data_IF_151797665478
#
_entry.id   IF_151797665478
#
_cell.length_a   1.000
_cell.length_b   1.000
_cell.length_c   1.000
_cell.angle_alpha   90.00
_cell.angle_beta   90.00
_cell.angle_gamma   90.00
#
_symmetry.space_group_name_H-M   'P 1'
#
loop_
_entity.id
_entity.type
_entity.pdbx_description
1 polymer ?
#
# COMPACT_ATOMS: atom_id res chain seq x y z
N UNK A 1 1.78 -15.79 -2.64
CA UNK A 1 1.80 -14.54 -3.10
C UNK A 1 1.99 -13.37 -1.93
N UNK A 2 1.19 -13.98 -0.58
CA UNK A 2 1.59 -12.79 0.50
C UNK A 2 2.66 -12.94 1.51
N UNK A 3 3.40 -14.04 1.30
CA UNK A 3 5.07 -14.19 1.55
C UNK A 3 5.82 -12.74 1.99
N UNK A 4 5.18 -11.85 1.07
CA UNK A 4 5.99 -10.59 1.09
C UNK A 4 5.52 -9.27 2.24
N UNK A 5 4.24 -9.58 2.74
CA UNK A 5 3.89 -8.60 3.96
C UNK A 5 4.47 -9.16 5.07
N UNK A 6 5.15 -10.68 5.02
CA UNK A 6 5.53 -10.69 6.50
C UNK A 6 6.78 -10.90 7.08
N UNK A 7 7.70 -9.42 6.71
CA UNK A 7 8.68 -9.03 6.72
C UNK A 7 9.03 -7.74 7.26
N UNK A 8 8.10 -7.32 7.85
CA UNK A 8 7.96 -5.77 8.77
C UNK A 8 7.97 -6.11 10.38
N UNK A 9 9.54 -6.75 10.48
CA UNK A 9 10.03 -7.44 11.76
C UNK A 9 11.53 -6.27 11.80
N UNK A 10 11.61 -5.31 12.34
CA UNK A 10 12.80 -5.01 13.10
C UNK A 10 13.82 -3.84 12.39
N UNK A 11 13.52 -2.93 11.98
CA UNK A 11 14.84 -2.17 12.43
C UNK A 11 14.36 -0.69 13.05
N UNK A 12 15.53 -1.51 14.09
CA UNK A 12 15.36 -0.25 15.43
C UNK A 12 16.20 1.23 14.88
N UNK A 13 15.14 2.33 14.70
CA UNK A 13 15.75 3.41 14.91
C UNK A 13 17.04 4.01 15.60
N UNK A 14 17.98 4.43 15.59
CA UNK A 14 19.08 4.93 16.41
C UNK A 14 19.31 6.52 16.40
N UNK A 15 18.65 6.98 17.93
CA UNK A 15 18.82 8.42 17.90
C UNK A 15 20.36 8.59 18.15
N UNK A 16 20.92 9.59 17.40
CA UNK A 16 21.87 10.29 17.65
C UNK A 16 21.44 11.40 18.54
N UNK A 17 22.62 11.39 19.00
CA UNK A 17 22.22 12.58 20.32
C UNK A 17 23.47 14.29 19.84
N UNK A 18 22.70 14.99 20.05
CA UNK A 18 23.00 16.20 19.80
C UNK A 18 23.92 17.20 20.95
N UNK A 19 25.43 17.28 20.05
CA UNK A 19 26.28 17.85 20.89
C UNK A 19 26.40 19.08 20.23
N UNK A 20 25.95 20.16 20.68
CA UNK A 20 26.25 21.83 20.85
C UNK A 20 27.67 22.24 20.94
N UNK A 21 28.69 22.78 19.55
CA UNK A 21 29.73 23.24 19.68
C UNK A 21 29.59 24.63 18.75
N UNK A 22 29.73 25.76 19.29
CA UNK A 22 29.54 27.29 18.84
C UNK A 22 31.52 27.25 18.58
N UNK A 23 31.87 27.03 17.47
CA UNK A 23 33.17 28.15 16.90
C UNK A 23 32.91 28.90 15.71
N UNK A 24 32.55 30.56 15.50
CA UNK A 24 32.46 31.04 14.24
C UNK A 24 34.07 30.72 13.86
N UNK A 25 34.26 29.98 13.03
CA UNK A 25 35.26 30.38 11.85
C UNK A 25 34.70 31.10 10.30
N UNK A 26 35.11 32.12 10.08
CA UNK A 26 34.61 32.94 9.18
C UNK A 26 35.55 31.92 7.69
N UNK A 27 34.67 31.28 6.85
CA UNK A 27 35.55 30.59 6.01
C UNK A 27 34.58 31.28 4.73
N UNK A 28 35.99 30.89 4.02
CA UNK A 28 36.18 31.27 2.06
C UNK A 28 34.89 32.21 1.78
N UNK A 29 35.48 33.11 0.86
CA UNK A 29 34.31 33.48 -0.03
C UNK A 29 33.87 32.24 -1.17
N UNK A 30 32.66 31.43 -0.71
CA UNK A 30 32.20 30.55 -1.67
C UNK A 30 32.01 31.13 -3.11
N UNK A 31 32.29 30.07 -4.29
CA UNK A 31 32.60 30.56 -5.31
C UNK A 31 30.87 30.36 -5.37
N UNK A 32 30.56 31.27 -6.94
CA UNK A 32 28.76 31.57 -7.51
C UNK A 32 28.35 30.24 -6.97
N UNK A 33 29.08 29.41 -7.95
CA UNK A 33 28.23 27.96 -8.21
C UNK A 33 28.21 27.51 -6.58
N UNK A 34 28.33 27.24 -6.01
CA UNK A 34 28.40 26.90 -4.19
C UNK A 34 27.91 27.05 -3.65
N UNK A 35 27.66 29.40 -3.76
CA UNK A 35 26.98 29.61 -3.40
C UNK A 35 25.02 29.48 -3.72
N UNK A 36 25.11 29.17 -4.94
CA UNK A 36 24.15 28.62 -5.62
C UNK A 36 23.52 27.26 -5.36
N UNK A 37 24.55 26.57 -4.70
CA UNK A 37 23.67 24.73 -4.34
C UNK A 37 23.39 24.90 -2.69
N UNK A 38 23.90 25.53 -2.33
CA UNK A 38 24.04 26.10 -0.72
C UNK A 38 22.41 26.85 -0.44
N UNK A 39 22.33 27.89 -1.29
CA UNK A 39 21.58 28.68 -1.04
C UNK A 39 19.94 28.55 -0.42
N UNK A 40 19.48 28.62 0.65
CA UNK A 40 18.18 28.13 1.12
C UNK A 40 17.01 28.22 -0.38
N UNK A 41 16.07 27.34 -0.63
CA UNK A 41 15.54 27.34 -1.84
C UNK A 41 14.26 28.71 -1.40
N UNK A 42 14.36 29.77 -2.50
CA UNK A 42 12.85 30.80 -2.12
C UNK A 42 11.44 30.08 -2.31
N UNK A 43 11.04 30.09 -1.53
CA UNK A 43 9.68 30.07 -1.42
C UNK A 43 8.63 30.29 -3.12
N UNK A 44 8.93 29.44 -3.24
CA UNK A 44 7.98 29.63 -4.92
C UNK A 44 6.84 29.37 -4.40
N UNK A 45 5.97 30.59 -3.94
CA UNK A 45 4.82 30.51 -4.44
C UNK A 45 4.10 30.08 -5.53
N UNK A 46 3.80 28.63 -6.00
CA UNK A 46 3.28 28.04 -6.84
C UNK A 46 1.33 28.20 -7.24
N UNK A 47 1.23 29.01 -7.42
CA UNK A 47 -0.32 29.70 -7.39
C UNK A 47 -1.02 28.76 -8.25
N UNK A 48 -0.17 27.74 -9.01
CA UNK A 48 -0.95 26.47 -10.07
C UNK A 48 -0.82 24.97 -9.55
N UNK A 49 -0.41 25.16 -8.23
CA UNK A 49 -0.35 24.13 -7.51
C UNK A 49 -2.07 23.10 -6.77
N UNK A 50 -2.67 22.74 -7.59
CA UNK A 50 -3.87 21.70 -7.31
C UNK A 50 -3.10 21.50 -6.70
N UNK A 51 -4.01 21.27 -5.09
CA UNK A 51 -3.70 20.08 -3.70
C UNK A 51 -3.83 18.75 -4.39
N UNK A 52 -2.96 17.76 -5.22
CA UNK A 52 -3.42 16.76 -5.04
C UNK A 52 -2.78 15.98 -4.15
N UNK A 53 -3.69 15.12 -3.34
CA UNK A 53 -3.01 14.20 -2.54
C UNK A 53 -1.60 13.32 -2.59
N UNK A 54 -1.33 12.79 -1.62
CA UNK A 54 0.25 11.91 -1.96
C UNK A 54 -0.04 10.42 -2.59
N UNK A 55 0.89 11.09 -3.61
CA UNK A 55 1.18 10.06 -4.87
C UNK A 55 -0.11 10.38 -5.57
N UNK A 56 -0.68 11.82 -6.09
CA UNK A 56 -2.22 12.05 -6.71
C UNK A 56 -3.31 11.42 -6.36
N UNK A 57 -2.90 10.58 -5.01
CA UNK A 57 -4.00 9.97 -4.10
C UNK A 57 -5.02 10.62 -3.46
N UNK A 58 -6.41 11.12 -4.11
CA UNK A 58 -7.26 12.09 -4.01
C UNK A 58 -7.47 11.92 -2.03
N UNK A 59 -7.59 11.18 -1.79
CA UNK A 59 -8.11 10.69 -0.40
C UNK A 59 -6.04 11.21 0.83
N UNK A 60 -5.01 11.26 -0.24
CA UNK A 60 -4.21 11.75 1.18
C UNK A 60 -3.67 13.11 0.83
N UNK A 61 -4.92 13.91 1.05
CA UNK A 61 -4.53 15.07 1.29
C UNK A 61 -4.22 15.84 2.41
N UNK A 62 -4.58 15.11 3.54
CA UNK A 62 -4.32 14.79 4.80
C UNK A 62 -4.02 13.86 5.48
N UNK A 63 -3.01 13.22 6.56
CA UNK A 63 -3.24 11.71 7.32
C UNK A 63 -4.78 11.12 7.70
N UNK A 64 -5.49 11.36 7.21
CA UNK A 64 -6.82 11.18 7.76
C UNK A 64 -7.21 10.07 6.57
N UNK A 65 -6.66 10.55 5.34
CA UNK A 65 -6.84 9.45 4.18
C UNK A 65 -6.85 8.24 4.42
N UNK A 66 -5.76 7.78 5.07
CA UNK A 66 -5.41 6.45 5.01
C UNK A 66 -6.50 5.79 6.03
N UNK A 67 -7.32 6.30 6.63
CA UNK A 67 -8.68 5.85 7.23
C UNK A 67 -9.75 5.41 6.38
N UNK A 68 -9.82 6.53 5.24
CA UNK A 68 -10.29 6.07 3.83
C UNK A 68 -10.23 5.22 3.12
N UNK A 69 -8.56 4.98 2.60
CA UNK A 69 -7.93 4.22 1.95
C UNK A 69 -7.98 2.81 2.74
N UNK A 70 -8.03 2.56 3.83
CA UNK A 70 -8.03 1.41 4.44
C UNK A 70 -9.92 0.80 4.23
N UNK A 71 -10.92 2.20 4.63
CA UNK A 71 -11.64 1.33 4.51
C UNK A 71 -12.34 1.03 3.79
N UNK A 72 -12.24 1.91 2.62
CA UNK A 72 -12.23 1.24 0.99
C UNK A 72 -11.93 -0.03 0.82
N UNK A 73 -10.72 -0.34 1.07
CA UNK A 73 -10.19 -1.19 0.72
C UNK A 73 -10.99 -2.67 1.14
N UNK A 74 -11.27 -2.51 2.66
CA UNK A 74 -11.85 -3.34 3.32
C UNK A 74 -13.43 -4.01 2.58
N UNK A 75 -14.30 -3.00 2.17
CA UNK A 75 -15.61 -2.80 2.08
C UNK A 75 -15.27 -3.28 0.10
N UNK A 76 -14.41 -3.12 -0.37
CA UNK A 76 -14.14 -3.45 -1.93
C UNK A 76 -13.99 -5.24 -1.57
N UNK A 77 -12.84 -5.58 -0.43
CA UNK A 77 -12.30 -7.08 -0.26
C UNK A 77 -13.56 -7.70 0.29
N UNK A 78 -14.82 -7.10 0.96
CA UNK A 78 -15.84 -7.93 1.34
C UNK A 78 -16.69 -8.08 0.41
N UNK A 79 -17.39 -6.95 -0.77
CA UNK A 79 -17.71 -7.36 -2.17
C UNK A 79 -16.86 -8.56 -2.61
N UNK A 80 -15.47 -8.41 -3.14
CA UNK A 80 -15.14 -9.65 -3.77
C UNK A 80 -15.39 -10.81 -3.35
N UNK A 81 -15.45 -11.22 -1.30
CA UNK A 81 -15.64 -12.19 -1.06
C UNK A 81 -17.22 -12.80 -1.78
N UNK A 82 -17.62 -12.43 -1.24
CA UNK A 82 -19.22 -12.32 -1.72
C UNK A 82 -19.83 -12.65 -2.80
N UNK A 83 -18.99 -12.15 -4.17
CA UNK A 83 -18.78 -12.60 -5.07
C UNK A 83 -18.07 -13.81 -5.53
N UNK A 84 -16.91 -14.08 -5.04
CA UNK A 84 -16.69 -15.22 -5.23
C UNK A 84 -16.69 -16.50 -3.97
N UNK A 85 -18.01 -16.52 -3.26
CA UNK A 85 -18.72 -17.12 -2.72
C UNK A 85 -20.15 -17.29 -2.99
N UNK A 86 -20.44 -16.41 -3.98
CA UNK A 86 -21.68 -16.63 -4.21
C UNK A 86 -22.10 -18.05 -5.25
N UNK A 87 -21.55 -18.53 -5.47
CA UNK A 87 -21.55 -20.12 -6.38
C UNK A 87 -21.95 -19.72 -7.67
N UNK A 88 -23.12 -20.08 -8.19
CA UNK A 88 -23.67 -19.55 -9.36
C UNK A 88 -23.74 -18.33 -10.00
N UNK A 89 -24.25 -17.48 -8.85
CA UNK A 89 -24.70 -15.89 -9.18
C UNK A 89 -23.37 -15.01 -9.75
N UNK A 90 -22.05 -15.27 -9.27
CA UNK A 90 -21.01 -15.10 -9.85
C UNK A 90 -20.47 -14.79 -11.04
N UNK A 91 -19.97 -13.59 -11.59
CA UNK A 91 -20.07 -13.37 -13.09
C UNK A 91 -19.18 -12.71 -13.69
N UNK A 92 -17.88 -13.00 -13.04
CA UNK A 92 -16.87 -13.08 -13.29
C UNK A 92 -15.56 -13.60 -12.85
N UNK A 93 -15.07 -14.22 -13.73
CA UNK A 93 -13.68 -15.26 -13.54
C UNK A 93 -13.39 -15.61 -12.31
N UNK A 94 -13.05 -16.41 -11.22
CA UNK A 94 -12.27 -16.91 -10.41
C UNK A 94 -11.08 -15.91 -9.79
N UNK A 95 -9.90 -16.63 -11.16
CA UNK A 95 -8.85 -16.06 -11.08
C UNK A 95 -9.10 -14.27 -10.87
N UNK A 96 -9.90 -13.57 -11.11
CA UNK A 96 -9.77 -12.38 -11.77
C UNK A 96 -10.44 -11.60 -10.49
N UNK A 97 -11.41 -12.41 -9.84
CA UNK A 97 -11.76 -11.96 -8.42
C UNK A 97 -10.41 -12.09 -6.96
N UNK A 98 -9.74 -13.17 -7.04
CA UNK A 98 -8.20 -13.51 -6.59
C UNK A 98 -7.65 -12.57 -6.97
N UNK A 99 -7.23 -11.92 -8.41
CA UNK A 99 -6.47 -11.08 -8.77
C UNK A 99 -6.77 -9.23 -8.19
N UNK A 100 -7.64 -9.23 -8.08
CA UNK A 100 -8.37 -7.82 -7.63
C UNK A 100 -8.31 -7.94 -6.21
N UNK A 101 -8.62 -9.04 -5.41
CA UNK A 101 -8.43 -9.17 -4.26
C UNK A 101 -6.53 -9.00 -3.36
N UNK A 102 -6.29 -9.40 -3.95
CA UNK A 102 -4.67 -9.29 -4.01
C UNK A 102 -4.47 -7.64 -4.24
N UNK A 103 -4.72 -7.44 -5.25
CA UNK A 103 -3.77 -6.23 -5.79
C UNK A 103 -5.01 -4.77 -4.84
N UNK A 104 -6.33 -5.70 -4.59
CA UNK A 104 -6.57 -4.34 -3.72
C UNK A 104 -6.10 -4.04 -2.21
N UNK A 105 -5.82 -5.31 -1.42
CA UNK A 105 -4.89 -5.09 -0.40
C UNK A 105 -3.59 -4.64 -0.33
N UNK A 106 -2.66 -5.36 -1.27
CA UNK A 106 -0.92 -5.01 -1.35
C UNK A 106 -1.15 -3.53 -1.90
N UNK A 107 -2.04 -2.98 -2.89
CA UNK A 107 -2.14 -1.31 -3.16
C UNK A 107 -1.91 -0.43 -1.88
N UNK A 108 -2.80 -0.93 -0.87
CA UNK A 108 -2.77 -0.04 0.39
C UNK A 108 -1.59 -0.23 1.05
N UNK A 109 -1.30 -1.87 1.62
CA UNK A 109 0.05 -2.32 2.77
C UNK A 109 1.30 -1.54 2.16
N UNK A 110 1.38 -1.70 0.28
CA UNK A 110 2.74 -1.69 0.05
C UNK A 110 3.42 0.37 0.11
N UNK A 111 1.91 0.81 0.23
CA UNK A 111 1.87 2.66 -0.15
C UNK A 111 1.77 3.10 1.91
N UNK A 112 1.08 2.43 2.68
CA UNK A 112 0.88 2.28 3.61
C UNK A 112 2.77 2.54 4.61
N UNK A 113 3.21 1.20 4.11
CA UNK A 113 4.45 0.96 4.44
C UNK A 113 5.40 1.50 4.19
N UNK A 114 5.53 2.16 2.78
CA UNK A 114 6.57 3.26 2.35
C UNK A 114 6.20 4.38 3.43
N UNK A 115 4.84 5.16 3.93
CA UNK A 115 4.98 5.95 4.17
C UNK A 115 4.77 5.69 5.74
N UNK A 116 4.79 4.99 6.11
CA UNK A 116 4.72 5.08 7.80
C UNK A 116 6.75 5.26 8.09
N UNK A 117 7.21 4.56 6.59
CA UNK A 117 8.55 4.75 6.68
C UNK A 117 9.44 5.68 6.76
N UNK A 118 8.67 6.30 5.10
CA UNK A 118 9.29 7.69 5.04
C UNK A 118 9.15 8.77 5.20
N UNK A 119 7.91 9.08 5.25
CA UNK A 119 7.43 10.37 6.38
C UNK A 119 7.45 11.14 7.03
N UNK A 120 8.21 12.20 7.02
CA UNK A 120 8.55 13.02 8.13
C UNK A 120 7.64 13.13 9.52
N UNK A 121 6.34 13.67 8.99
CA UNK A 121 5.42 14.25 9.75
C UNK A 121 5.12 13.19 11.02
N UNK A 122 5.09 12.60 11.89
CA UNK A 122 4.33 11.78 12.86
C UNK A 122 2.99 11.14 12.43
N UNK A 123 1.92 11.75 12.46
CA UNK A 123 0.88 11.94 12.35
C UNK A 123 0.39 10.79 10.82
N UNK A 124 1.08 11.17 9.99
CA UNK A 124 1.07 10.66 8.00
C UNK A 124 1.93 9.37 8.87
N UNK A 125 2.81 8.99 9.62
CA UNK A 125 3.31 7.52 9.32
C UNK A 125 2.36 6.73 10.50
N UNK A 126 1.51 7.53 11.66
CA UNK A 126 0.95 6.37 12.69
C UNK A 126 -0.08 6.15 11.87
N UNK A 127 -0.75 7.14 11.01
CA UNK A 127 -2.03 7.18 10.15
C UNK A 127 -1.45 5.63 8.94
N UNK A 128 -1.03 5.51 8.73
CA UNK A 128 -0.05 4.61 7.60
C UNK A 128 0.32 3.21 8.32
N UNK A 129 0.58 3.84 9.34
CA UNK A 129 1.01 2.29 10.55
C UNK A 129 -0.26 1.27 10.57
N UNK A 130 -1.66 2.41 11.16
CA UNK A 130 -2.80 1.72 11.32
C UNK A 130 -2.97 1.04 9.67
N UNK A 131 -3.43 1.47 9.06
CA UNK A 131 -3.78 1.17 7.41
C UNK A 131 -2.82 -0.34 7.47
N UNK A 132 -1.15 -0.28 7.47
CA UNK A 132 -1.02 -1.46 7.21
C UNK A 132 -0.70 -2.33 8.12
N UNK A 133 -1.29 -2.00 9.63
CA UNK A 133 -2.06 -3.26 10.19
C UNK A 133 -2.63 -3.60 10.24
N UNK A 134 -3.64 -3.22 9.74
CA UNK A 134 -5.16 -3.39 9.60
C UNK A 134 -4.83 -4.31 8.51
N UNK A 135 -4.62 -3.88 7.21
CA UNK A 135 -4.27 -5.08 5.84
C UNK A 135 -4.36 -6.08 6.04
N UNK A 136 -3.00 -5.70 6.36
CA UNK A 136 -2.23 -7.14 6.70
C UNK A 136 -3.03 -8.35 7.61
N UNK A 137 -3.55 -8.15 8.79
CA UNK A 137 -4.42 -8.75 9.52
C UNK A 137 -5.97 -9.11 8.67
N UNK A 138 -6.29 -8.32 7.69
CA UNK A 138 -6.98 -8.91 6.67
C UNK A 138 -6.20 -10.18 5.88
N UNK A 139 -5.21 -9.63 4.91
CA UNK A 139 -4.18 -11.00 4.54
C UNK A 139 -4.61 -12.37 5.15
N UNK A 140 -3.93 -12.24 6.36
CA UNK A 140 -3.59 -13.42 7.20
C UNK A 140 -4.66 -13.89 7.45
N UNK A 141 -6.15 -13.17 7.36
CA UNK A 141 -7.98 -14.26 7.20
C UNK A 141 -8.23 -14.42 6.39
N UNK A 142 -7.96 -13.74 5.09
CA UNK A 142 -8.24 -14.45 4.22
C UNK A 142 -7.18 -15.62 3.68
N UNK A 143 -6.05 -16.13 4.04
CA UNK A 143 -5.04 -16.79 3.80
C UNK A 143 -5.33 -18.29 4.73
N UNK A 144 -6.49 -18.40 5.66
CA UNK A 144 -6.76 -19.27 5.91
C UNK A 144 -8.44 -19.61 5.66
N UNK A 145 -9.07 -18.58 5.05
CA UNK A 145 -10.67 -17.80 4.54
C UNK A 145 -11.06 -19.48 4.01
N UNK A 146 -11.67 -20.66 4.76
CA UNK A 146 -12.34 -21.92 4.03
C UNK A 146 -13.39 -21.83 2.82
N UNK A 147 -14.15 -20.60 2.66
CA UNK A 147 -15.35 -20.58 1.80
C UNK A 147 -14.66 -20.77 0.34
N UNK A 148 -13.98 -19.47 0.80
CA UNK A 148 -12.67 -18.56 -0.59
C UNK A 148 -12.22 -19.86 -0.75
N UNK A 149 -11.22 -20.86 -0.39
CA UNK A 149 -10.72 -21.61 -0.97
C UNK A 149 -11.06 -22.96 -1.66
N UNK A 150 -12.80 -23.20 -1.16
CA UNK A 150 -13.52 -24.21 -1.79
C UNK A 150 -13.87 -23.58 -2.61
N UNK A 151 -14.41 -22.22 -2.67
CA UNK A 151 -14.75 -21.61 -3.95
C UNK A 151 -13.85 -22.11 -4.98
N UNK A 152 -12.77 -21.40 -5.18
CA UNK A 152 -11.28 -21.66 -6.08
C UNK A 152 -11.05 -23.04 -6.24
N UNK A 153 -11.46 -24.33 -4.96
CA UNK A 153 -11.05 -24.95 -5.24
C UNK A 153 -11.83 -26.29 -6.59
N UNK A 154 -12.90 -26.08 -6.63
CA UNK A 154 -13.75 -26.24 -7.36
C UNK A 154 -13.71 -25.89 -8.49
N UNK A 155 -13.19 -24.99 -9.05
CA UNK A 155 -13.11 -24.21 -10.27
C UNK A 155 -11.52 -24.98 -10.60
N UNK A 156 -10.72 -25.16 -9.92
CA UNK A 156 -9.19 -25.62 -10.19
C UNK A 156 -9.29 -27.44 -10.30
N UNK A 157 -10.25 -27.73 -8.68
CA UNK A 157 -10.52 -29.53 -9.52
C UNK A 157 -11.50 -29.81 -10.64
N UNK A 158 -12.13 -28.79 -10.71
CA UNK A 158 -13.48 -29.24 -11.82
C UNK A 158 -12.86 -28.92 -13.37
N UNK A 159 -11.64 -28.61 -13.00
CA UNK A 159 -11.26 -28.04 -14.81
C UNK A 159 -12.14 -27.14 -15.48
N UNK A 160 -13.34 -26.56 -15.15
CA UNK A 160 -14.03 -25.59 -15.77
C UNK A 160 -14.68 -24.42 -14.76
N UNK A 161 -14.35 -23.17 -15.29
CA UNK A 161 -14.99 -21.69 -14.60
C UNK A 161 -16.27 -21.98 -15.15
N UNK A 162 -17.06 -20.77 -14.33
CA UNK A 162 -18.51 -20.36 -15.06
C UNK A 162 -18.67 -19.64 -15.88
N UNK A 163 -17.09 -19.05 -16.26
CA UNK A 163 -16.78 -17.94 -16.91
C UNK A 163 -15.69 -19.19 -18.04
N UNK A 164 -15.68 -19.00 -19.13
CA UNK A 164 -14.54 -19.05 -20.56
C UNK A 164 -13.30 -18.66 -19.66
N UNK A 165 -12.00 -19.70 -19.42
CA UNK A 165 -10.86 -19.19 -19.11
C UNK A 165 -9.83 -19.62 -19.81
N UNK A 166 -8.63 -18.79 -20.19
CA UNK A 166 -7.75 -19.48 -20.99
C UNK A 166 -6.43 -20.25 -20.32
N UNK A 167 -5.35 -20.59 -20.55
CA UNK A 167 -4.31 -21.34 -20.09
C UNK A 167 -3.78 -20.90 -18.97
N UNK A 168 -3.27 -19.48 -19.49
CA UNK A 168 -2.80 -19.33 -19.06
C UNK A 168 -4.00 -18.23 -16.85
N UNK A 169 -5.60 -18.37 -17.47
CA UNK A 169 -5.81 -17.65 -16.34
C UNK A 169 -6.11 -19.30 -15.28
N UNK A 170 -6.07 -20.77 -16.24
CA UNK A 170 -6.42 -22.17 -15.45
C UNK A 170 -4.93 -22.33 -14.63
N UNK A 171 -3.71 -21.62 -15.06
CA UNK A 171 -2.51 -22.29 -14.59
C UNK A 171 -2.08 -21.24 -13.41
N UNK A 172 -2.63 -19.69 -13.59
CA UNK A 172 -2.84 -18.94 -12.56
C UNK A 172 -3.43 -19.19 -11.06
N UNK A 173 -4.61 -19.81 -11.61
CA UNK A 173 -5.89 -20.18 -10.86
C UNK A 173 -5.09 -21.25 -9.57
N UNK A 174 -3.98 -22.17 -9.96
CA UNK A 174 -2.94 -23.06 -9.52
C UNK A 174 -2.14 -22.81 -8.66
N UNK A 175 -1.43 -21.34 -8.79
CA UNK A 175 -0.81 -20.74 -7.77
C UNK A 175 -1.21 -20.28 -6.56
N UNK A 176 -2.69 -20.00 -6.28
CA UNK A 176 -3.90 -19.79 -4.94
C UNK A 176 -3.94 -20.80 -4.33
#
# INVERSE_FOLDING_TARGET
>A
MWSRLNRAALFRRRNGSLLTGSQRQLVSTWSPLTTAFNSRPEKRINFTKNEVGLFSIPELTSFEGFYALKEKAIFKTEDLIREATSGAERTRKMVTIFDELSDTLCKVADLAEFIRLAHPQANYSHAAENACITISGIVEKLNTHKPLYRALKQVVDGGTDLVETSDVDRHVAELF
#
